data_IF_647181432206
#
_entry.id   IF_647181432206
#
_cell.length_a   1.000
_cell.length_b   1.000
_cell.length_c   1.000
_cell.angle_alpha   90.00
_cell.angle_beta   90.00
_cell.angle_gamma   90.00
#
_symmetry.space_group_name_H-M   'P 1'
#
loop_
_entity.id
_entity.type
_entity.pdbx_description
1 polymer ?
#
# COMPACT_ATOMS: atom_id res chain seq x y z
N UNK A 1 -20.45 17.27 8.52
CA UNK A 1 -19.80 15.83 8.89
C UNK A 1 -18.36 16.47 9.49
N UNK A 2 -18.28 15.77 10.92
CA UNK A 2 -17.27 15.93 11.72
C UNK A 2 -15.95 14.85 11.02
N UNK A 3 -14.66 15.25 10.74
CA UNK A 3 -13.67 14.12 9.83
C UNK A 3 -13.53 13.47 11.23
N UNK A 4 -13.67 12.08 10.80
CA UNK A 4 -13.09 11.46 11.69
C UNK A 4 -11.68 11.01 11.77
N UNK A 5 -11.25 10.15 12.50
CA UNK A 5 -9.85 9.49 12.46
C UNK A 5 -9.85 8.49 11.00
N UNK A 6 -10.66 7.23 11.41
CA UNK A 6 -10.83 6.55 10.51
C UNK A 6 -10.93 7.17 9.06
N UNK A 7 -11.60 8.07 8.52
CA UNK A 7 -11.85 9.15 7.46
C UNK A 7 -10.27 9.84 7.18
N UNK A 8 -9.70 10.37 7.78
CA UNK A 8 -8.18 10.68 7.59
C UNK A 8 -7.14 9.46 7.25
N UNK A 9 -7.42 8.33 7.95
CA UNK A 9 -6.26 7.34 7.57
C UNK A 9 -6.75 6.91 6.57
N UNK A 10 -8.27 7.24 5.96
CA UNK A 10 -8.38 6.37 4.67
C UNK A 10 -8.13 7.02 3.61
N UNK A 11 -8.39 8.27 3.35
CA UNK A 11 -7.85 9.40 2.60
C UNK A 11 -6.15 9.41 2.43
N UNK A 12 -5.61 9.38 3.59
CA UNK A 12 -3.92 9.46 3.29
C UNK A 12 -3.48 7.91 2.44
N UNK A 13 -4.20 6.97 3.36
CA UNK A 13 -3.96 5.56 2.46
C UNK A 13 -4.23 5.88 1.01
N UNK A 14 -5.14 5.82 0.42
CA UNK A 14 -6.04 6.20 -0.85
C UNK A 14 -4.59 6.82 -1.56
N UNK A 15 -4.59 8.10 -1.25
CA UNK A 15 -3.77 9.16 -2.06
C UNK A 15 -2.19 8.53 -1.81
N UNK A 16 -1.71 8.19 -0.98
CA UNK A 16 -0.29 7.29 -1.23
C UNK A 16 -0.31 6.20 -2.05
N UNK A 17 -0.92 5.09 -1.86
CA UNK A 17 -1.14 4.26 -2.84
C UNK A 17 -1.49 4.71 -4.53
N UNK A 18 -2.14 5.45 -4.64
CA UNK A 18 -2.18 5.76 -6.08
C UNK A 18 -1.20 6.69 -6.34
N UNK A 19 -0.84 7.65 -5.46
CA UNK A 19 0.14 8.48 -5.92
C UNK A 19 1.78 7.28 -6.42
N UNK A 20 1.88 6.53 -5.50
CA UNK A 20 2.70 5.37 -6.20
C UNK A 20 2.95 4.85 -6.90
N UNK A 21 1.50 4.29 -7.60
CA UNK A 21 1.41 3.03 -8.44
C UNK A 21 0.91 3.72 -9.76
N UNK A 22 0.07 5.41 -10.21
CA UNK A 22 0.20 5.76 -10.73
C UNK A 22 0.77 6.93 -11.08
N UNK A 23 1.90 7.95 -10.53
CA UNK A 23 2.53 8.87 -10.56
C UNK A 23 4.22 8.27 -10.65
N UNK A 24 4.54 7.32 -9.54
CA UNK A 24 5.60 7.37 -9.18
C UNK A 24 6.30 5.39 -9.93
N UNK A 25 4.88 5.05 -10.36
CA UNK A 25 4.99 3.61 -11.22
C UNK A 25 6.77 3.01 -11.44
N UNK A 26 7.35 4.52 -12.55
CA UNK A 26 8.52 4.38 -13.26
C UNK A 26 9.69 5.19 -12.71
N UNK A 27 9.38 5.50 -11.49
CA UNK A 27 10.40 6.56 -10.98
C UNK A 27 11.13 6.15 -9.90
N UNK A 28 12.53 6.58 -9.91
CA UNK A 28 13.33 5.97 -9.07
C UNK A 28 12.70 6.97 -7.22
N UNK A 29 12.80 6.04 -6.37
CA UNK A 29 12.65 6.77 -4.90
C UNK A 29 13.74 5.72 -4.04
N UNK A 30 13.74 6.63 -3.29
CA UNK A 30 14.60 5.98 -1.49
C UNK A 30 14.09 4.84 -1.23
N UNK A 31 13.17 4.56 -1.73
CA UNK A 31 12.29 3.63 -0.66
C UNK A 31 11.91 2.01 -1.51
N UNK A 32 12.48 2.04 -2.71
CA UNK A 32 12.70 0.91 -3.59
C UNK A 32 13.32 -0.35 -3.01
N UNK A 33 13.08 -1.20 -3.38
CA UNK A 33 13.49 -2.43 -3.08
C UNK A 33 14.89 -2.91 -4.07
N UNK A 34 15.84 -2.59 -3.71
CA UNK A 34 17.09 -3.11 -3.66
C UNK A 34 17.91 -1.31 -4.54
N UNK A 35 18.49 -2.23 -5.91
CA UNK A 35 18.70 -1.15 -6.54
C UNK A 35 17.83 -0.39 -7.44
N UNK A 36 16.36 -1.03 -7.41
CA UNK A 36 15.51 -0.89 -8.78
C UNK A 36 15.13 0.57 -8.80
N UNK A 37 14.90 1.12 -9.95
CA UNK A 37 14.56 2.29 -10.32
C UNK A 37 12.77 2.87 -10.33
N UNK A 38 12.03 1.80 -10.78
CA UNK A 38 10.92 1.42 -11.43
C UNK A 38 9.89 0.47 -9.89
N UNK A 39 8.93 0.04 -10.00
CA UNK A 39 7.69 -0.92 -9.60
C UNK A 39 8.15 -2.51 -10.74
N UNK A 40 8.12 -2.02 -12.05
CA UNK A 40 8.84 -3.44 -12.54
C UNK A 40 10.34 -4.10 -11.98
N UNK A 41 11.11 -2.72 -11.96
CA UNK A 41 12.49 -3.63 -11.66
C UNK A 41 12.47 -4.12 -10.00
N UNK A 42 11.37 -3.24 -9.12
CA UNK A 42 11.47 -3.68 -8.06
C UNK A 42 10.95 -5.24 -7.75
N UNK A 43 10.00 -5.60 -8.36
CA UNK A 43 9.82 -6.98 -8.20
C UNK A 43 10.51 -7.81 -8.89
N UNK A 44 11.34 -7.52 -10.29
CA UNK A 44 12.30 -8.07 -10.31
C UNK A 44 12.89 -8.46 -9.22
N UNK A 45 13.84 -7.37 -8.61
CA UNK A 45 14.61 -7.46 -7.59
C UNK A 45 14.28 -8.43 -6.13
N UNK A 46 13.09 -8.57 -5.89
CA UNK A 46 12.09 -9.65 -5.53
C UNK A 46 12.30 -10.97 -5.88
N UNK A 47 12.25 -11.12 -6.88
CA UNK A 47 12.28 -12.46 -7.92
C UNK A 47 11.06 -12.98 -7.65
N UNK A 48 10.11 -12.18 -8.14
CA UNK A 48 8.29 -12.01 -8.32
C UNK A 48 8.31 -12.34 -9.64
N UNK A 49 7.55 -13.20 -10.34
CA UNK A 49 7.05 -13.20 -11.82
C UNK A 49 6.26 -11.76 -12.15
N UNK A 50 6.47 -10.93 -13.52
CA UNK A 50 5.35 -10.24 -13.97
C UNK A 50 4.35 -9.83 -14.19
N UNK A 51 3.36 -11.07 -13.76
CA UNK A 51 1.98 -10.91 -13.74
C UNK A 51 1.57 -10.59 -11.97
N UNK A 52 2.54 -10.98 -10.88
CA UNK A 52 2.13 -10.77 -9.78
C UNK A 52 2.04 -8.94 -9.86
N UNK A 53 3.10 -8.28 -10.14
CA UNK A 53 3.29 -6.65 -10.42
C UNK A 53 1.55 -6.18 -10.81
N UNK A 54 0.93 -6.73 -11.76
CA UNK A 54 -0.45 -6.13 -12.47
C UNK A 54 -1.13 -6.80 -11.23
N UNK A 55 -1.67 -8.05 -10.37
CA UNK A 55 -2.47 -8.24 -9.40
C UNK A 55 -2.11 -7.22 -8.38
N UNK A 56 -1.30 -7.30 -7.67
CA UNK A 56 -0.63 -6.20 -6.54
C UNK A 56 -0.75 -4.96 -6.90
N UNK A 57 -0.81 -3.93 -7.93
CA UNK A 57 -1.05 -3.07 -8.13
C UNK A 57 -2.43 -3.05 -8.37
N UNK A 58 -3.36 -3.75 -9.12
CA UNK A 58 -4.99 -3.52 -9.75
C UNK A 58 -5.58 -3.71 -7.92
N UNK A 59 -5.02 -4.36 -7.05
CA UNK A 59 -5.66 -4.55 -5.75
C UNK A 59 -5.28 -3.50 -4.97
N UNK A 60 -3.81 -2.65 -5.10
CA UNK A 60 -3.68 -1.49 -4.75
C UNK A 60 -4.72 -0.14 -5.02
N UNK A 61 -4.64 0.08 -6.21
CA UNK A 61 -5.60 0.83 -6.64
C UNK A 61 -7.06 0.75 -6.81
N UNK A 62 -8.08 -0.72 -6.50
CA UNK A 62 -8.79 -0.76 -6.23
C UNK A 62 -9.59 -0.52 -4.97
N UNK A 63 -8.25 -1.29 -3.59
CA UNK A 63 -8.68 -0.54 -2.60
C UNK A 63 -8.24 0.46 -1.60
N UNK A 64 -7.38 1.58 -2.24
CA UNK A 64 -7.64 3.06 -3.13
C UNK A 64 -8.46 3.52 -2.92
N UNK A 65 -9.38 3.27 -4.46
CA UNK A 65 -10.70 3.76 -4.57
C UNK A 65 -11.94 3.27 -3.42
N UNK A 66 -11.74 1.94 -3.10
CA UNK A 66 -12.86 1.26 -2.14
C UNK A 66 -12.39 2.63 -0.65
N UNK A 67 -11.33 2.99 -0.32
CA UNK A 67 -11.22 3.83 0.79
C UNK A 67 -11.82 4.94 0.57
N UNK A 68 -11.88 5.68 -0.48
CA UNK A 68 -12.66 6.59 -0.97
C UNK A 68 -13.89 6.97 -1.08
N UNK A 69 -14.73 5.57 -1.45
CA UNK A 69 -15.37 5.26 -1.14
C UNK A 69 -16.38 5.10 -0.14
N UNK A 70 -15.66 4.26 0.77
CA UNK A 70 -15.56 4.26 2.29
C UNK A 70 -15.94 5.38 3.05
N UNK A 71 -15.78 7.01 2.14
CA UNK A 71 -16.41 7.98 3.48
C UNK A 71 -17.20 8.26 3.06
N UNK A 72 -17.79 7.68 2.10
CA UNK A 72 -19.40 7.48 1.84
C UNK A 72 -20.24 6.00 2.20
N UNK A 73 -20.12 5.24 1.57
CA UNK A 73 -20.04 3.70 2.28
C UNK A 73 -19.16 2.94 2.94
N UNK A 74 -19.65 3.42 4.52
CA UNK A 74 -18.65 2.93 5.53
C UNK A 74 -18.31 1.34 5.48
N UNK A 75 -19.01 0.45 5.06
CA UNK A 75 -18.86 -0.65 4.91
C UNK A 75 -18.00 -1.41 3.76
N UNK A 76 -17.28 -0.53 3.17
CA UNK A 76 -16.31 -0.51 2.31
C UNK A 76 -14.97 -0.73 3.28
N UNK A 77 -14.68 0.41 4.07
CA UNK A 77 -13.42 0.83 5.02
C UNK A 77 -12.33 -0.59 5.28
N UNK A 78 -13.31 -1.59 5.84
CA UNK A 78 -12.64 -2.83 7.06
C UNK A 78 -12.26 -3.37 5.51
N UNK A 79 -13.02 -3.62 4.57
CA UNK A 79 -12.74 -4.86 3.51
C UNK A 79 -11.14 -4.16 2.61
N UNK A 80 -11.32 -3.23 2.64
CA UNK A 80 -10.19 -2.34 2.53
C UNK A 80 -8.74 -2.33 2.72
N UNK A 81 -9.16 -2.02 3.99
CA UNK A 81 -7.79 -2.14 5.41
C UNK A 81 -7.55 -3.05 5.27
N UNK A 82 -8.39 -4.45 5.02
CA UNK A 82 -8.05 -6.29 5.35
C UNK A 82 -6.85 -6.58 4.12
N UNK A 83 -7.46 -6.04 3.13
CA UNK A 83 -6.55 -6.36 1.54
C UNK A 83 -5.25 -5.76 1.80
N UNK A 84 -5.51 -4.15 2.11
CA UNK A 84 -3.81 -3.20 2.00
C UNK A 84 -3.14 -3.99 2.97
N UNK A 85 -3.47 -4.07 4.40
CA UNK A 85 -3.18 -4.72 5.73
C UNK A 85 -2.16 -5.71 4.98
N UNK A 86 -3.06 -6.93 4.47
CA UNK A 86 -2.11 -8.25 3.82
C UNK A 86 -0.70 -7.97 2.66
N UNK A 87 -1.16 -7.05 1.71
CA UNK A 87 -0.31 -6.38 0.41
C UNK A 87 1.01 -5.31 1.51
N UNK A 88 1.16 -5.21 2.46
CA UNK A 88 1.72 -4.66 3.14
C UNK A 88 2.95 -5.35 3.93
N UNK A 89 2.05 -6.47 4.74
CA UNK A 89 2.74 -7.01 5.28
C UNK A 89 3.68 -7.67 4.24
N UNK A 90 3.00 -8.42 3.50
CA UNK A 90 4.09 -8.93 2.04
C UNK A 90 4.82 -7.97 1.28
N UNK A 91 4.99 -6.87 0.97
CA UNK A 91 5.84 -6.22 0.96
C UNK A 91 7.13 -5.68 2.29
N UNK A 92 6.74 -5.71 3.07
CA UNK A 92 7.65 -5.21 4.27
C UNK A 92 8.69 -6.84 4.41
N UNK A 93 7.77 -7.57 4.16
CA UNK A 93 8.54 -9.42 3.81
C UNK A 93 9.26 -9.68 3.06
N UNK A 94 9.27 -8.63 1.49
CA UNK A 94 9.76 -8.70 0.60
C UNK A 94 11.20 -7.97 0.46
N UNK A 95 11.08 -6.98 1.19
CA UNK A 95 12.19 -5.76 2.25
C UNK A 95 13.04 -6.53 2.48
N UNK A 96 12.58 -7.71 3.58
CA UNK A 96 13.42 -8.43 4.92
C UNK A 96 14.06 -9.52 3.81
N UNK A 97 13.31 -10.17 3.30
CA UNK A 97 14.06 -10.65 1.88
C UNK A 97 14.95 -10.70 1.33
N UNK A 98 15.04 -9.21 1.14
CA UNK A 98 16.18 -8.75 -0.48
C UNK A 98 17.52 -8.26 0.87
N UNK A 99 17.35 -8.05 2.20
CA UNK A 99 18.13 -7.71 3.13
C UNK A 99 17.94 -6.03 2.69
N UNK A 100 17.19 -5.33 2.76
CA UNK A 100 16.80 -4.09 2.37
C UNK A 100 17.44 -2.95 3.73
N UNK A 101 18.38 -1.83 3.83
CA UNK A 101 17.80 -1.45 4.89
C UNK A 101 15.87 -0.99 5.42
N UNK A 102 16.08 -1.00 6.89
CA UNK A 102 14.93 -0.62 7.51
C UNK A 102 14.21 0.74 6.89
N UNK A 103 14.81 1.94 6.55
CA UNK A 103 14.19 2.88 5.95
C UNK A 103 13.19 2.76 4.33
N UNK A 104 14.01 1.72 4.07
CA UNK A 104 13.02 1.20 2.52
C UNK A 104 11.55 0.93 2.58
N UNK A 105 11.50 -0.35 4.06
CA UNK A 105 10.02 -0.76 4.41
C UNK A 105 9.48 0.52 4.86
N UNK A 106 10.06 1.83 5.26
CA UNK A 106 9.34 2.77 6.31
C UNK A 106 7.63 2.87 5.60
N UNK A 107 7.31 3.36 4.19
CA UNK A 107 6.33 3.40 3.79
C UNK A 107 5.05 2.30 4.21
N UNK A 108 5.72 0.93 3.75
CA UNK A 108 5.01 -0.31 3.99
C UNK A 108 4.68 -0.44 5.73
N UNK A 109 5.50 -0.18 5.92
CA UNK A 109 5.40 -0.39 7.77
C UNK A 109 3.97 1.07 8.34
N UNK A 110 3.98 1.96 7.51
CA UNK A 110 3.71 3.38 8.19
C UNK A 110 2.02 2.52 7.34
N UNK A 111 1.67 2.39 6.44
CA UNK A 111 0.43 2.39 6.01
C UNK A 111 -0.11 0.66 6.10
N UNK A 112 0.80 0.02 6.80
CA UNK A 112 -0.06 -1.39 7.67
C UNK A 112 -0.30 -1.18 8.71
N UNK A 113 0.36 0.00 9.59
CA UNK A 113 -0.07 0.77 11.07
C UNK A 113 -1.29 1.26 10.68
N UNK A 114 -1.64 2.16 9.44
CA UNK A 114 -2.55 3.11 9.34
C UNK A 114 -4.05 1.94 9.10
N UNK A 115 -3.57 0.98 8.13
CA UNK A 115 -4.89 -0.18 8.05
C UNK A 115 -5.24 -1.01 9.35
N UNK A 116 -4.36 -1.20 9.75
CA UNK A 116 -4.46 -1.80 11.39
C UNK A 116 -5.79 -0.94 12.06
N UNK A 117 -4.92 0.42 12.53
CA UNK A 117 -5.70 1.56 13.16
C UNK A 117 -7.50 1.71 12.79
N UNK A 118 -7.27 2.04 11.13
CA UNK A 118 -8.67 1.37 10.18
C UNK A 118 -9.16 0.38 11.16
N UNK A 119 -8.95 -0.63 10.77
CA UNK A 119 -9.65 -1.93 10.38
C UNK A 119 -9.96 -2.23 12.36
N UNK A 120 -9.73 -1.67 13.41
CA UNK A 120 -9.69 -1.82 14.59
C UNK A 120 -11.17 -0.81 15.10
N UNK A 121 -10.77 0.27 14.56
CA UNK A 121 -12.05 1.52 15.00
C UNK A 121 -13.53 0.92 13.73
N UNK A 122 -13.24 0.40 12.76
CA UNK A 122 -14.51 0.17 12.19
C UNK A 122 -15.07 -1.33 12.13
N UNK A 123 -14.39 -2.22 13.38
CA UNK A 123 -15.04 -3.25 13.69
C UNK A 123 -15.78 -2.87 14.87
#
# INVERSE_FOLDING_TARGET
MIMTLSTVLQVLVAITLLWVWLVQAKKPTPYRGGNARSLKEEFAVYSLPNWSLWVVGGLKIAAAFAFLAGIWLPGLALPAAVVVFFLMVGAVAMHLKVSDPIKKAAPASVLLVFCAVIAIVNF
#
